data_IF_843044427406
#
_entry.id   IF_843044427406
#
_cell.length_a   1.000
_cell.length_b   1.000
_cell.length_c   1.000
_cell.angle_alpha   90.00
_cell.angle_beta   90.00
_cell.angle_gamma   90.00
#
_symmetry.space_group_name_H-M   'P 1'
#
loop_
_entity.id
_entity.type
_entity.pdbx_description
1 polymer ?
#
# COMPACT_ATOMS: atom_id res chain seq x y z
N UNK A 1 1.77 -77.02 91.46
CA UNK A 1 2.11 -76.54 90.11
C UNK A 1 1.20 -77.34 89.00
N UNK A 2 0.31 -75.35 89.12
CA UNK A 2 -0.81 -75.37 88.51
C UNK A 2 -0.84 -73.78 87.90
N UNK A 3 -0.56 -73.61 86.60
CA UNK A 3 -0.26 -72.32 85.35
C UNK A 3 -1.54 -71.91 86.14
N UNK A 4 -1.25 -70.19 86.21
CA UNK A 4 -1.93 -69.40 85.95
C UNK A 4 -2.27 -68.80 84.61
N UNK A 5 -3.70 -68.84 84.26
CA UNK A 5 -4.17 -69.01 82.92
C UNK A 5 -3.94 -67.37 82.27
N UNK A 6 -3.28 -67.40 80.87
CA UNK A 6 -3.19 -66.50 80.13
C UNK A 6 -4.29 -65.45 79.83
N UNK A 7 -4.12 -63.54 80.68
CA UNK A 7 -4.99 -62.83 80.04
C UNK A 7 -4.15 -62.50 78.93
N UNK A 8 -5.44 -62.36 77.91
CA UNK A 8 -5.38 -61.97 76.60
C UNK A 8 -4.90 -60.46 75.85
N UNK A 9 -3.58 -59.90 75.85
CA UNK A 9 -3.86 -58.34 75.27
C UNK A 9 -4.57 -58.24 74.58
N UNK A 10 -6.14 -57.54 74.60
CA UNK A 10 -6.92 -56.77 74.00
C UNK A 10 -5.62 -56.15 72.80
N UNK A 11 -6.67 -56.98 71.57
CA UNK A 11 -5.99 -56.26 70.15
C UNK A 11 -6.46 -54.60 70.16
N UNK A 12 -5.45 -53.66 70.05
CA UNK A 12 -5.72 -52.56 69.59
C UNK A 12 -5.88 -52.31 68.24
N UNK A 13 -7.15 -52.10 67.49
CA UNK A 13 -7.10 -52.43 66.01
C UNK A 13 -5.30 -51.23 65.45
N UNK A 14 -5.20 -51.59 64.95
CA UNK A 14 -3.59 -50.90 64.21
C UNK A 14 -4.55 -49.91 63.29
N UNK A 15 -5.83 -49.38 63.64
CA UNK A 15 -5.93 -48.09 62.83
C UNK A 15 -6.85 -47.39 63.46
N UNK A 16 -6.86 -46.60 64.33
CA UNK A 16 -8.49 -45.80 65.27
C UNK A 16 -8.62 -45.19 63.92
N UNK A 17 -10.10 -44.75 64.92
CA UNK A 17 -11.40 -44.15 63.99
C UNK A 17 -10.86 -42.58 62.99
N UNK A 18 -9.82 -42.09 64.28
CA UNK A 18 -9.50 -40.88 63.49
C UNK A 18 -9.06 -40.73 62.39
N UNK A 19 -7.72 -42.06 62.53
CA UNK A 19 -7.11 -42.13 60.88
C UNK A 19 -8.00 -42.75 60.04
N UNK A 20 -9.19 -43.36 60.28
CA UNK A 20 -9.97 -43.71 58.99
C UNK A 20 -11.00 -43.12 58.75
N UNK A 21 -11.36 -41.72 59.22
CA UNK A 21 -11.73 -40.76 59.38
C UNK A 21 -10.80 -39.59 58.57
N UNK A 22 -9.16 -39.50 59.05
CA UNK A 22 -8.38 -38.61 57.73
C UNK A 22 -8.53 -39.39 56.39
N UNK A 23 -8.44 -40.36 56.17
CA UNK A 23 -7.92 -41.53 55.18
C UNK A 23 -9.58 -41.34 53.90
N UNK A 24 -10.63 -41.37 54.46
CA UNK A 24 -12.20 -41.24 54.30
C UNK A 24 -11.91 -39.39 53.48
N UNK A 25 -11.43 -38.53 54.50
CA UNK A 25 -11.95 -37.15 53.72
C UNK A 25 -10.47 -36.79 52.96
N UNK A 26 -9.33 -37.33 52.96
CA UNK A 26 -8.28 -36.77 52.14
C UNK A 26 -8.77 -38.18 50.50
N UNK A 27 -9.63 -39.04 51.25
CA UNK A 27 -9.62 -39.70 49.50
C UNK A 27 -11.19 -38.97 48.83
N UNK A 28 -11.75 -38.14 49.48
CA UNK A 28 -13.06 -37.69 49.16
C UNK A 28 -12.38 -36.43 48.58
N UNK A 29 -11.51 -35.68 49.23
CA UNK A 29 -10.60 -34.38 48.61
C UNK A 29 -10.50 -34.76 47.45
N UNK A 30 -9.38 -35.80 47.35
CA UNK A 30 -8.94 -35.64 46.45
C UNK A 30 -9.76 -36.66 44.83
N UNK A 31 -10.73 -37.38 45.35
CA UNK A 31 -11.88 -37.20 44.27
C UNK A 31 -12.56 -36.10 43.83
N UNK A 32 -13.01 -35.04 44.89
CA UNK A 32 -13.22 -33.84 44.27
C UNK A 32 -12.26 -32.65 43.68
N UNK A 33 -11.16 -33.24 43.73
CA UNK A 33 -9.79 -32.41 43.25
C UNK A 33 -9.95 -32.88 41.67
N UNK A 34 -9.89 -34.14 41.70
CA UNK A 34 -9.91 -35.10 40.42
C UNK A 34 -10.84 -35.16 39.37
N UNK A 35 -12.30 -34.89 40.13
CA UNK A 35 -13.82 -34.86 39.42
C UNK A 35 -14.03 -32.90 39.64
N UNK A 36 -12.86 -32.05 39.67
CA UNK A 36 -13.70 -30.89 39.83
C UNK A 36 -13.92 -29.65 38.79
N UNK A 37 -13.52 -30.38 37.64
CA UNK A 37 -13.52 -29.90 36.44
C UNK A 37 -14.94 -30.85 35.64
N UNK A 38 -15.23 -31.57 36.56
CA UNK A 38 -16.61 -32.78 36.41
C UNK A 38 -17.93 -32.03 37.07
N UNK A 39 -18.04 -31.62 37.99
CA UNK A 39 -18.58 -31.61 39.09
C UNK A 39 -19.08 -29.97 38.84
N UNK A 40 -17.86 -29.44 39.00
CA UNK A 40 -18.02 -27.67 39.00
C UNK A 40 -17.56 -26.78 37.31
N UNK A 41 -17.60 -27.27 36.85
CA UNK A 41 -17.25 -27.17 35.34
C UNK A 41 -18.34 -26.14 35.07
N UNK A 42 -18.29 -25.09 35.14
CA UNK A 42 -19.45 -24.28 34.56
C UNK A 42 -19.70 -24.94 33.31
N UNK A 43 -21.27 -24.77 32.94
CA UNK A 43 -21.85 -24.76 31.58
C UNK A 43 -21.43 -23.59 30.62
N UNK A 44 -20.58 -23.64 29.86
CA UNK A 44 -20.08 -22.05 28.89
C UNK A 44 -21.21 -22.85 28.29
N UNK A 45 -22.42 -21.58 28.02
CA UNK A 45 -23.04 -21.39 26.77
C UNK A 45 -22.26 -21.73 26.23
N UNK A 46 -22.86 -22.34 25.06
CA UNK A 46 -22.55 -22.38 23.49
C UNK A 46 -21.72 -21.17 23.22
N UNK A 47 -20.42 -20.64 23.44
CA UNK A 47 -19.84 -19.80 22.74
C UNK A 47 -20.14 -19.62 21.53
N UNK A 48 -20.87 -18.49 20.97
CA UNK A 48 -20.79 -17.90 19.72
C UNK A 48 -19.25 -18.21 19.09
N UNK A 49 -19.18 -18.88 17.81
CA UNK A 49 -18.23 -19.19 17.39
C UNK A 49 -17.46 -17.52 17.54
N UNK A 50 -15.96 -17.46 17.54
CA UNK A 50 -15.24 -16.47 18.37
C UNK A 50 -15.66 -15.96 16.49
N UNK A 51 -16.25 -14.91 16.57
CA UNK A 51 -16.45 -13.81 15.07
C UNK A 51 -15.44 -14.21 14.07
N UNK A 52 -15.78 -14.83 12.92
CA UNK A 52 -15.10 -15.77 12.05
C UNK A 52 -14.05 -14.59 11.81
N UNK A 53 -12.70 -14.42 11.50
CA UNK A 53 -12.50 -13.52 11.39
C UNK A 53 -12.46 -13.22 10.03
N UNK A 54 -13.34 -12.20 9.78
CA UNK A 54 -13.94 -11.97 8.27
C UNK A 54 -12.84 -11.21 8.62
N UNK A 55 -12.08 -12.12 7.44
CA UNK A 55 -10.71 -11.41 6.22
C UNK A 55 -12.48 -10.94 5.81
N UNK A 56 -11.74 -9.38 5.64
CA UNK A 56 -11.93 -8.01 5.10
C UNK A 56 -11.69 -8.88 3.89
N UNK A 57 -13.56 -9.19 3.05
CA UNK A 57 -12.89 -10.27 1.84
C UNK A 57 -12.03 -9.17 1.30
N UNK A 58 -11.02 -9.58 0.62
CA UNK A 58 -9.66 -8.59 0.40
C UNK A 58 -10.31 -7.50 -0.48
N UNK A 59 -9.97 -6.15 -0.28
CA UNK A 59 -10.45 -5.26 -0.44
C UNK A 59 -10.02 -5.34 -1.71
N UNK A 60 -11.20 -5.36 -2.53
CA UNK A 60 -10.87 -5.86 -4.25
C UNK A 60 -9.97 -4.30 -4.74
N UNK A 61 -8.86 -3.89 -4.63
CA UNK A 61 -8.34 -3.03 -5.08
C UNK A 61 -9.01 -2.63 -6.37
N UNK A 62 -9.45 -1.53 -6.02
CA UNK A 62 -10.21 -0.72 -7.66
C UNK A 62 -8.88 -0.39 -8.52
N UNK A 63 -8.44 -1.20 -9.32
CA UNK A 63 -7.54 -1.83 -9.57
C UNK A 63 -7.65 -0.71 -11.19
N UNK A 64 -8.75 -0.02 -11.53
CA UNK A 64 -9.79 0.89 -12.41
C UNK A 64 -8.59 2.48 -11.91
N UNK A 65 -7.25 2.61 -12.47
CA UNK A 65 -6.68 3.97 -12.18
C UNK A 65 -7.09 5.56 -13.15
N UNK A 66 -7.83 4.93 -14.27
CA UNK A 66 -8.68 6.36 -15.01
C UNK A 66 -9.28 7.13 -13.70
N UNK A 67 -10.23 6.10 -13.24
CA UNK A 67 -11.26 6.68 -12.02
C UNK A 67 -10.45 7.07 -10.88
N UNK A 68 -9.84 6.64 -9.86
CA UNK A 68 -8.77 6.97 -9.13
C UNK A 68 -7.80 8.48 -9.57
N UNK A 69 -7.57 8.64 -11.00
CA UNK A 69 -7.03 9.88 -11.60
C UNK A 69 -7.99 10.76 -11.79
N UNK A 70 -9.45 10.70 -12.38
CA UNK A 70 -10.58 11.65 -12.43
C UNK A 70 -11.11 11.93 -10.96
N UNK A 71 -10.99 11.03 -9.98
CA UNK A 71 -11.81 11.37 -8.78
C UNK A 71 -10.78 12.03 -8.00
N UNK A 72 -9.53 12.35 -8.05
CA UNK A 72 -8.27 12.99 -7.53
C UNK A 72 -7.84 14.09 -8.18
N UNK A 73 -8.60 14.55 -9.29
CA UNK A 73 -8.14 15.53 -10.40
C UNK A 73 -6.59 15.59 -10.72
N UNK A 74 -6.17 14.48 -10.87
CA UNK A 74 -4.84 13.79 -11.44
C UNK A 74 -4.73 14.24 -13.06
N UNK A 75 -3.43 15.11 -13.41
CA UNK A 75 -3.19 14.51 -14.97
C UNK A 75 -2.03 13.95 -15.18
N UNK A 76 -1.12 13.39 -14.45
CA UNK A 76 0.13 12.74 -14.25
C UNK A 76 0.22 11.38 -13.29
N UNK A 77 0.72 10.56 -14.07
CA UNK A 77 0.41 9.21 -13.67
C UNK A 77 1.89 9.15 -13.42
N UNK A 78 2.47 8.39 -12.74
CA UNK A 78 4.16 8.07 -12.65
C UNK A 78 3.62 6.08 -12.28
N UNK A 79 3.80 5.93 -13.11
CA UNK A 79 3.68 3.85 -12.48
C UNK A 79 5.18 3.44 -12.62
N UNK A 80 5.45 2.39 -11.84
CA UNK A 80 6.49 2.25 -11.13
C UNK A 80 6.59 0.59 -11.41
N UNK A 81 7.49 -0.43 -11.72
CA UNK A 81 8.34 -1.93 -11.42
C UNK A 81 9.27 -1.70 -10.43
N UNK A 82 9.39 -2.11 -9.70
CA UNK A 82 10.58 -2.04 -8.57
C UNK A 82 10.57 -3.17 -7.64
N UNK A 83 11.88 -3.99 -7.57
CA UNK A 83 12.34 -5.09 -6.78
C UNK A 83 12.61 -4.35 -5.43
N UNK A 84 13.06 -3.78 -5.60
CA UNK A 84 13.63 -2.84 -3.87
C UNK A 84 13.21 -1.31 -3.69
N UNK A 85 12.44 -0.88 -4.57
CA UNK A 85 12.33 0.41 -3.83
C UNK A 85 12.81 1.64 -4.72
N UNK A 86 13.93 1.14 -5.59
CA UNK A 86 14.60 2.30 -6.57
C UNK A 86 13.83 2.69 -7.39
N UNK A 87 13.14 1.78 -8.13
CA UNK A 87 12.46 2.77 -9.12
C UNK A 87 10.87 3.26 -8.22
N UNK A 88 10.53 2.64 -7.21
CA UNK A 88 9.47 3.68 -6.65
C UNK A 88 9.89 5.10 -5.85
N UNK A 89 10.85 5.03 -5.72
CA UNK A 89 11.71 6.58 -4.98
C UNK A 89 11.92 7.21 -6.18
N UNK A 90 12.29 7.04 -7.74
CA UNK A 90 12.54 8.31 -8.45
C UNK A 90 11.27 8.34 -9.12
N UNK A 91 10.10 7.24 -8.52
CA UNK A 91 9.09 7.66 -9.31
C UNK A 91 8.13 8.94 -8.40
N UNK A 92 8.62 8.82 -6.89
CA UNK A 92 7.97 9.38 -6.47
C UNK A 92 8.71 11.00 -5.63
N UNK A 93 9.97 10.81 -6.74
CA UNK A 93 10.63 12.22 -7.01
C UNK A 93 10.62 13.35 -7.78
N UNK A 94 9.77 12.55 -8.97
CA UNK A 94 9.35 13.02 -10.03
C UNK A 94 8.10 13.58 -9.71
N UNK A 95 6.91 13.00 -9.15
CA UNK A 95 6.12 13.39 -8.75
C UNK A 95 5.65 14.31 -7.73
N UNK A 96 6.91 14.52 -6.57
CA UNK A 96 6.59 15.74 -6.09
C UNK A 96 7.37 17.08 -7.20
N UNK A 97 8.50 16.53 -7.57
CA UNK A 97 9.14 17.84 -8.45
C UNK A 97 8.46 18.20 -9.58
N UNK A 98 7.24 16.91 -9.82
CA UNK A 98 6.60 17.80 -10.82
C UNK A 98 5.27 18.88 -10.55
N UNK A 99 4.87 18.35 -8.90
CA UNK A 99 3.70 19.57 -8.19
C UNK A 99 4.40 20.60 -8.01
N UNK A 100 5.97 20.41 -7.45
CA UNK A 100 6.65 21.45 -7.02
C UNK A 100 6.81 22.75 -8.05
N UNK A 101 7.46 22.09 -8.92
CA UNK A 101 7.85 22.87 -9.76
C UNK A 101 7.15 23.21 -11.01
N UNK A 102 5.96 23.12 -11.31
CA UNK A 102 5.85 22.91 -12.81
C UNK A 102 3.97 22.65 -12.40
N UNK A 103 3.41 22.53 -11.15
CA UNK A 103 2.20 22.81 -11.19
C UNK A 103 1.56 21.42 -11.48
N UNK A 104 2.08 20.25 -11.96
CA UNK A 104 1.05 19.18 -12.04
C UNK A 104 0.54 18.40 -11.47
N UNK A 105 -0.57 17.79 -11.66
CA UNK A 105 -1.57 17.07 -10.10
C UNK A 105 -0.76 15.52 -10.51
N UNK A 106 0.23 15.33 -9.69
CA UNK A 106 0.70 13.86 -9.84
C UNK A 106 -0.03 13.04 -8.95
N UNK A 107 0.56 11.96 -9.52
CA UNK A 107 -0.19 10.72 -8.60
C UNK A 107 1.19 9.44 -8.75
N UNK A 108 1.65 8.72 -7.70
CA UNK A 108 2.33 7.54 -7.93
C UNK A 108 1.32 6.13 -7.86
N UNK A 109 1.95 5.23 -9.08
CA UNK A 109 1.00 3.96 -9.15
C UNK A 109 2.13 2.87 -8.85
N UNK A 110 1.90 1.74 -8.29
CA UNK A 110 2.60 0.28 -8.49
C UNK A 110 1.57 -0.39 -9.89
N UNK A 111 2.78 -0.70 -10.55
CA UNK A 111 2.17 -1.79 -11.88
C UNK A 111 1.05 -2.63 -11.47
N UNK A 112 1.40 -2.97 -10.46
CA UNK A 112 0.46 -4.59 -9.76
C UNK A 112 -0.74 -4.07 -9.39
N UNK A 113 -0.73 -2.83 -8.95
CA UNK A 113 -2.34 -2.21 -8.44
C UNK A 113 -2.67 -1.72 -9.21
N UNK A 114 -2.73 -1.66 -10.67
CA UNK A 114 -3.44 -1.10 -11.85
C UNK A 114 -3.78 -2.29 -13.01
N UNK A 115 -5.21 -2.00 -13.85
CA UNK A 115 -5.38 -2.65 -14.55
C UNK A 115 -4.96 -1.85 -15.46
N UNK A 116 -3.69 -2.61 -15.90
CA UNK A 116 -2.99 -1.81 -17.58
C UNK A 116 -3.41 -1.70 -19.00
N UNK A 117 -4.54 -2.58 -19.04
CA UNK A 117 -5.16 -2.76 -20.38
C UNK A 117 -6.30 -1.57 -20.53
N UNK A 118 -6.60 -0.82 -19.23
CA UNK A 118 -7.11 0.75 -19.42
C UNK A 118 -6.07 1.66 -20.16
N UNK A 119 -4.94 1.18 -20.51
CA UNK A 119 -4.23 2.77 -21.12
C UNK A 119 -4.75 3.09 -22.18
N UNK A 120 -5.52 2.56 -22.94
CA UNK A 120 -6.44 2.83 -24.27
C UNK A 120 -7.52 4.11 -23.63
N UNK A 121 -8.01 3.75 -22.51
CA UNK A 121 -9.03 5.27 -21.73
C UNK A 121 -8.03 5.85 -21.22
N UNK A 122 -6.60 6.18 -22.08
CA UNK A 122 -5.39 7.83 -21.01
C UNK A 122 -6.31 8.42 -21.72
N UNK A 123 -6.41 10.14 -21.00
CA UNK A 123 -6.72 11.48 -21.54
C UNK A 123 -5.62 11.61 -22.25
N UNK A 124 -5.72 11.93 -23.38
CA UNK A 124 -4.89 12.93 -24.50
C UNK A 124 -4.40 14.40 -23.77
N UNK A 125 -4.51 14.56 -22.60
CA UNK A 125 -4.73 15.82 -21.89
C UNK A 125 -3.97 15.44 -21.04
N UNK A 126 -3.27 13.98 -20.36
CA UNK A 126 -2.76 13.79 -19.15
C UNK A 126 -1.42 13.02 -19.80
N UNK A 127 -0.42 12.68 -18.79
CA UNK A 127 1.04 12.40 -19.16
C UNK A 127 1.29 10.81 -18.53
N UNK A 128 1.54 9.80 -18.63
CA UNK A 128 1.84 8.80 -17.63
C UNK A 128 3.38 8.63 -17.98
N UNK A 129 4.04 8.30 -16.85
CA UNK A 129 5.35 7.71 -16.12
C UNK A 129 5.80 6.74 -16.69
N UNK A 130 7.10 5.75 -16.63
CA UNK A 130 7.38 4.67 -16.72
C UNK A 130 8.29 4.11 -16.22
N UNK A 131 8.50 3.94 -14.87
CA UNK A 131 9.62 3.86 -14.49
C UNK A 131 10.35 2.36 -13.92
N UNK A 132 10.44 1.40 -14.84
CA UNK A 132 10.63 0.40 -14.85
C UNK A 132 11.98 -0.28 -14.55
N UNK A 133 12.38 -1.23 -13.46
CA UNK A 133 13.32 -1.89 -13.44
C UNK A 133 13.52 -3.14 -13.88
N UNK A 134 14.61 -3.62 -14.35
CA UNK A 134 14.93 -4.83 -15.12
C UNK A 134 15.56 -5.69 -13.77
N UNK A 135 15.50 -7.09 -13.76
CA UNK A 135 15.82 -7.93 -12.63
C UNK A 135 16.28 -9.37 -13.79
N UNK A 136 16.92 -9.97 -13.06
CA UNK A 136 17.44 -11.19 -13.54
C UNK A 136 18.37 -11.37 -15.09
N UNK A 137 17.61 -12.39 -16.13
CA UNK A 137 17.94 -12.12 -17.30
C UNK A 137 16.96 -11.57 -18.42
N UNK A 138 17.01 -10.19 -17.77
CA UNK A 138 16.02 -9.25 -18.40
C UNK A 138 14.67 -9.24 -18.37
N UNK A 139 14.46 -9.91 -17.49
CA UNK A 139 12.97 -10.18 -17.17
C UNK A 139 12.31 -8.81 -16.34
N UNK A 140 10.49 -8.45 -16.30
CA UNK A 140 10.43 -7.84 -15.44
C UNK A 140 10.94 -7.65 -13.85
N UNK A 141 10.02 -6.89 -13.23
CA UNK A 141 10.28 -6.87 -11.63
C UNK A 141 8.89 -7.51 -11.73
N UNK A 142 9.06 -8.19 -10.06
CA UNK A 142 7.51 -9.25 -9.62
C UNK A 142 6.41 -8.50 -10.03
N UNK A 143 6.46 -7.42 -9.71
CA UNK A 143 5.28 -6.29 -9.95
C UNK A 143 4.70 -6.40 -11.23
N UNK A 144 5.74 -5.97 -12.20
CA UNK A 144 5.55 -5.86 -13.57
C UNK A 144 5.11 -6.86 -14.57
N UNK A 145 4.83 -7.89 -13.85
CA UNK A 145 4.87 -9.36 -14.55
C UNK A 145 3.46 -9.13 -15.67
N UNK A 146 2.48 -8.85 -14.59
CA UNK A 146 1.03 -8.64 -15.82
C UNK A 146 1.02 -7.84 -17.02
N UNK A 147 1.91 -6.60 -16.27
CA UNK A 147 1.95 -5.38 -17.38
C UNK A 147 3.11 -5.96 -18.96
N UNK A 148 4.23 -7.11 -18.26
CA UNK A 148 4.87 -7.22 -19.60
C UNK A 148 4.70 -7.84 -20.54
N UNK A 149 3.11 -9.26 -19.34
CA UNK A 149 2.90 -10.01 -20.40
C UNK A 149 1.94 -9.32 -21.32
N UNK A 150 1.05 -8.43 -21.11
CA UNK A 150 0.28 -7.57 -21.69
C UNK A 150 1.08 -7.45 -23.05
N UNK A 151 2.22 -6.23 -22.82
CA UNK A 151 3.05 -5.92 -23.78
C UNK A 151 3.79 -7.02 -24.80
N UNK A 152 4.06 -7.98 -24.26
CA UNK A 152 4.71 -8.69 -24.78
C UNK A 152 3.72 -10.36 -25.35
N UNK A 153 2.24 -10.13 -25.51
CA UNK A 153 1.51 -11.02 -25.99
C UNK A 153 1.52 -11.07 -27.62
N UNK A 154 1.31 -11.83 -28.22
CA UNK A 154 0.75 -11.96 -29.12
C UNK A 154 -0.66 -11.23 -29.83
N UNK A 155 -1.72 -11.35 -29.22
CA UNK A 155 -2.41 -10.23 -29.39
C UNK A 155 -2.90 -9.58 -28.25
N UNK A 156 -2.04 -8.34 -27.72
CA UNK A 156 -2.29 -7.38 -26.74
C UNK A 156 -3.69 -7.27 -26.72
N UNK A 157 -4.58 -7.48 -25.71
CA UNK A 157 -6.20 -6.48 -26.15
C UNK A 157 -6.41 -5.61 -25.01
N UNK A 158 -6.65 -4.31 -25.00
CA UNK A 158 -6.81 -3.35 -24.31
C UNK A 158 -8.22 -3.00 -24.02
N UNK A 159 -9.13 -2.35 -23.03
CA UNK A 159 -10.25 -2.56 -23.03
C UNK A 159 -11.14 -2.20 -23.67
N UNK A 160 -11.21 -1.38 -24.50
CA UNK A 160 -12.01 -0.76 -25.71
C UNK A 160 -11.84 -2.27 -26.48
N UNK A 161 -11.05 -2.61 -26.76
CA UNK A 161 -10.86 -3.95 -27.84
C UNK A 161 -10.65 -3.37 -28.89
N UNK A 162 -9.87 -2.81 -28.96
CA UNK A 162 -9.47 -1.55 -30.19
C UNK A 162 -8.03 -2.64 -31.12
N UNK A 163 -8.07 -3.49 -32.05
CA UNK A 163 -6.85 -4.05 -32.63
C UNK A 163 -5.52 -2.77 -32.62
N UNK A 164 -4.48 -3.83 -32.34
CA UNK A 164 -3.32 -3.41 -33.12
C UNK A 164 -3.27 -2.35 -33.62
N UNK A 165 -3.52 -2.70 -34.78
CA UNK A 165 -2.93 -2.13 -36.00
C UNK A 165 -3.83 -0.98 -36.38
N UNK A 166 -4.90 -0.84 -35.58
CA UNK A 166 -5.73 0.79 -35.41
C UNK A 166 -5.06 1.62 -34.49
N UNK A 167 -4.16 0.92 -33.61
CA UNK A 167 -3.01 1.95 -32.79
C UNK A 167 -4.04 2.56 -31.50
N UNK A 168 -4.11 1.02 -30.56
CA UNK A 168 -4.86 1.39 -29.34
C UNK A 168 -4.84 2.81 -28.57
N UNK A 169 -3.54 2.68 -28.39
CA UNK A 169 -3.07 3.43 -27.48
C UNK A 169 -2.41 5.21 -28.21
N UNK A 170 -3.56 5.25 -28.94
CA UNK A 170 -2.82 6.76 -29.74
C UNK A 170 -3.64 8.10 -28.92
N UNK A 171 -3.97 8.08 -28.10
CA UNK A 171 -3.90 8.79 -26.93
C UNK A 171 -3.13 9.28 -25.71
N UNK A 172 -2.66 7.88 -25.86
CA UNK A 172 -1.28 7.67 -24.52
C UNK A 172 -0.62 8.43 -25.05
N UNK A 173 -0.05 9.81 -24.25
CA UNK A 173 1.41 10.17 -24.30
C UNK A 173 2.02 10.02 -23.31
N UNK A 174 3.56 9.38 -22.61
CA UNK A 174 4.34 8.73 -22.09
C UNK A 174 5.85 9.54 -21.91
N UNK A 175 6.13 9.03 -21.18
CA UNK A 175 7.65 9.12 -20.54
C UNK A 175 8.48 7.43 -20.04
N UNK A 176 9.37 7.58 -20.45
CA UNK A 176 10.04 6.15 -19.82
C UNK A 176 11.72 6.46 -19.02
N UNK A 177 11.73 5.92 -17.75
CA UNK A 177 13.05 5.63 -17.36
C UNK A 177 13.14 4.36 -17.23
N UNK A 178 14.09 3.72 -17.97
CA UNK A 178 14.42 2.29 -17.25
C UNK A 178 15.66 2.13 -16.29
N UNK A 179 15.76 1.16 -15.53
CA UNK A 179 16.74 1.22 -14.37
C UNK A 179 17.01 -0.34 -14.72
N UNK A 180 18.80 -0.06 -14.96
CA UNK A 180 19.56 -1.76 -15.06
C UNK A 180 20.79 -1.57 -14.66
N UNK A 181 21.64 -2.32 -15.38
CA UNK A 181 23.13 -2.74 -15.17
C UNK A 181 23.97 -3.22 -16.19
N UNK A 182 24.74 -2.75 -16.64
CA UNK A 182 25.67 -2.91 -17.89
C UNK A 182 26.19 -3.78 -17.44
N UNK A 183 26.54 -4.82 -16.51
CA UNK A 183 27.41 -5.61 -16.21
C UNK A 183 26.66 -6.95 -16.85
N UNK A 184 25.31 -7.14 -16.60
CA UNK A 184 23.84 -7.37 -16.96
C UNK A 184 24.51 -7.66 -18.75
N UNK A 185 23.87 -9.30 -19.27
CA UNK A 185 23.55 -9.11 -20.65
C UNK A 185 22.84 -8.45 -21.04
N UNK A 186 21.39 -8.60 -20.84
CA UNK A 186 20.16 -7.99 -20.90
C UNK A 186 19.85 -6.46 -20.59
N UNK A 187 21.00 -5.57 -20.75
CA UNK A 187 20.55 -4.18 -19.78
C UNK A 187 19.75 -3.73 -20.48
N UNK A 188 18.79 -2.89 -19.05
CA UNK A 188 17.55 -2.42 -19.40
C UNK A 188 16.87 -2.52 -20.63
N UNK A 189 16.50 -4.34 -20.55
CA UNK A 189 15.55 -4.63 -21.18
C UNK A 189 14.21 -4.39 -21.68
N UNK A 190 13.46 -4.30 -19.98
CA UNK A 190 12.52 -4.10 -19.31
C UNK A 190 11.62 -2.66 -20.19
N UNK A 191 12.51 -1.63 -19.11
CA UNK A 191 12.03 -0.41 -20.01
C UNK A 191 12.10 -0.21 -21.30
N UNK A 192 13.29 -0.89 -22.13
CA UNK A 192 13.48 -0.63 -23.85
C UNK A 192 12.42 -1.23 -24.39
N UNK A 193 11.70 -2.32 -23.71
CA UNK A 193 10.55 -3.06 -24.21
C UNK A 193 9.26 -2.27 -24.57
N UNK A 194 9.16 -1.62 -22.88
CA UNK A 194 7.77 -1.04 -22.82
C UNK A 194 7.72 -0.13 -23.65
N UNK A 195 9.15 1.03 -23.86
CA UNK A 195 8.84 2.16 -24.65
C UNK A 195 9.20 1.65 -25.95
N UNK A 196 9.24 0.75 -26.76
CA UNK A 196 8.61 0.23 -28.06
C UNK A 196 7.66 -0.50 -28.27
N UNK A 197 7.19 -0.97 -27.87
CA UNK A 197 5.63 -1.48 -27.67
C UNK A 197 4.62 -0.63 -27.69
N UNK A 198 4.68 0.25 -26.43
CA UNK A 198 3.70 1.78 -26.11
C UNK A 198 3.44 2.62 -27.60
N UNK A 199 4.72 2.69 -28.40
CA UNK A 199 5.13 3.32 -29.38
C UNK A 199 4.65 2.54 -30.72
N UNK A 200 4.76 1.01 -30.58
CA UNK A 200 4.77 0.49 -31.87
C UNK A 200 2.66 0.35 -31.78
N UNK A 201 2.31 0.70 -30.71
CA UNK A 201 0.83 0.80 -30.01
C UNK A 201 0.00 2.14 -30.28
N UNK A 202 1.04 3.02 -30.87
CA UNK A 202 0.42 4.25 -31.09
C UNK A 202 1.09 5.14 -30.10
N UNK A 203 1.19 5.25 -29.00
CA UNK A 203 1.26 5.88 -27.76
C UNK A 203 2.45 7.15 -28.39
N UNK A 204 2.52 7.92 -27.91
CA UNK A 204 3.41 9.34 -28.17
C UNK A 204 4.37 9.71 -27.38
N UNK A 205 5.54 8.95 -27.38
CA UNK A 205 7.16 9.06 -26.70
C UNK A 205 7.01 10.79 -26.31
N UNK A 206 7.20 11.44 -25.25
CA UNK A 206 7.31 12.25 -24.47
C UNK A 206 9.15 12.47 -24.23
N UNK A 207 10.05 13.47 -24.65
CA UNK A 207 11.39 13.35 -24.68
C UNK A 207 11.97 11.66 -25.31
N UNK A 208 13.54 11.92 -24.61
CA UNK A 208 13.95 10.66 -25.12
C UNK A 208 13.83 9.58 -23.78
N UNK A 209 14.03 8.55 -24.01
CA UNK A 209 13.80 7.65 -22.71
C UNK A 209 15.32 7.42 -22.11
N UNK A 210 15.16 7.53 -20.91
CA UNK A 210 16.33 7.48 -19.97
C UNK A 210 16.78 5.89 -19.94
N UNK A 211 17.93 5.80 -19.63
CA UNK A 211 18.82 4.45 -19.04
C UNK A 211 19.52 4.68 -17.63
N UNK A 212 19.09 4.06 -17.04
CA UNK A 212 20.32 4.28 -15.47
C UNK A 212 20.99 2.99 -15.70
N UNK A 213 22.24 3.22 -15.48
CA UNK A 213 22.93 2.21 -15.45
C UNK A 213 23.48 2.25 -13.53
N UNK A 214 23.12 0.92 -13.04
CA UNK A 214 23.91 0.31 -11.42
C UNK A 214 25.15 0.08 -11.78
N UNK A 215 25.79 -0.15 -12.34
CA UNK A 215 27.49 -0.45 -12.26
C UNK A 215 28.03 0.77 -12.11
N UNK A 216 27.74 1.72 -12.59
CA UNK A 216 28.08 3.42 -12.39
C UNK A 216 27.53 3.76 -11.74
N UNK A 217 26.79 4.78 -11.91
CA UNK A 217 25.97 5.87 -11.10
C UNK A 217 24.71 6.37 -11.86
N UNK A 218 23.91 5.13 -11.15
CA UNK A 218 21.69 5.50 -11.67
C UNK A 218 21.63 6.48 -11.28
N UNK A 219 22.10 7.23 -9.83
CA UNK A 219 21.40 8.76 -9.84
C UNK A 219 22.24 9.73 -10.74
N UNK A 220 23.39 9.79 -10.81
CA UNK A 220 23.54 10.64 -11.81
C UNK A 220 23.04 10.47 -13.45
N UNK A 221 22.87 9.36 -14.00
CA UNK A 221 22.29 8.71 -15.36
C UNK A 221 20.80 9.55 -14.89
N UNK A 222 19.99 8.93 -13.75
CA UNK A 222 18.39 10.13 -13.81
C UNK A 222 19.02 11.49 -13.88
N UNK A 223 19.57 11.88 -13.24
CA UNK A 223 19.67 13.26 -12.70
C UNK A 223 20.12 14.21 -14.34
N UNK A 224 20.78 13.48 -15.50
CA UNK A 224 21.62 14.23 -16.36
C UNK A 224 20.11 13.81 -17.30
N UNK A 225 19.55 12.71 -17.24
CA UNK A 225 18.33 12.68 -18.24
C UNK A 225 17.31 13.77 -17.79
N UNK A 226 16.73 13.89 -16.41
CA UNK A 226 15.94 15.10 -15.74
C UNK A 226 15.64 15.83 -16.40
N UNK A 227 16.67 16.65 -16.80
CA UNK A 227 16.35 18.25 -16.83
C UNK A 227 15.82 18.48 -18.28
N UNK A 228 16.71 17.48 -19.46
CA UNK A 228 15.93 17.12 -20.77
C UNK A 228 14.90 16.96 -20.84
N UNK A 229 14.26 15.78 -19.79
CA UNK A 229 12.80 14.97 -19.82
C UNK A 229 11.74 16.20 -19.50
N UNK A 230 12.03 17.13 -18.48
CA UNK A 230 11.36 18.12 -18.13
C UNK A 230 10.85 19.45 -18.80
N UNK A 231 12.08 19.57 -20.09
CA UNK A 231 11.77 20.72 -20.82
C UNK A 231 10.80 20.07 -21.93
N UNK A 232 10.95 18.83 -22.22
CA UNK A 232 10.15 18.33 -23.46
C UNK A 232 8.89 17.70 -22.61
N UNK A 233 8.37 17.75 -21.62
CA UNK A 233 7.53 17.66 -20.54
C UNK A 233 6.58 18.89 -20.65
N UNK A 234 7.17 20.12 -20.25
CA UNK A 234 6.87 21.01 -20.14
C UNK A 234 6.44 22.00 -21.47
N UNK A 235 7.07 21.13 -23.14
CA UNK A 235 6.44 21.60 -23.88
C UNK A 235 5.39 21.20 -24.26
N UNK A 236 5.45 19.63 -24.17
CA UNK A 236 4.14 18.64 -24.41
C UNK A 236 2.69 19.07 -23.51
N UNK A 237 2.81 19.58 -22.37
CA UNK A 237 2.26 19.83 -21.38
C UNK A 237 1.51 21.61 -21.41
N UNK A 238 2.36 22.27 -22.38
CA UNK A 238 2.00 23.83 -22.45
C UNK A 238 2.11 24.60 -20.88
N UNK A 239 3.18 23.83 -20.37
CA UNK A 239 3.51 24.97 -18.74
C UNK A 239 4.92 25.99 -18.89
N UNK A 240 4.49 27.10 -18.86
CA UNK A 240 5.30 28.04 -19.34
C UNK A 240 6.37 27.98 -17.82
N UNK A 241 7.94 27.67 -18.18
CA UNK A 241 8.80 27.66 -17.25
C UNK A 241 8.54 28.85 -16.26
N UNK A 242 8.04 30.00 -16.61
CA UNK A 242 8.23 31.26 -15.81
C UNK A 242 7.27 31.52 -15.07
N UNK A 243 6.05 31.06 -15.49
CA UNK A 243 4.76 30.92 -14.62
C UNK A 243 5.12 29.76 -13.83
N UNK A 244 5.91 28.72 -13.54
CA UNK A 244 5.99 27.84 -13.07
C UNK A 244 6.63 28.28 -11.42
N UNK A 245 8.17 29.07 -12.04
CA UNK A 245 8.86 29.25 -10.63
C UNK A 245 7.91 30.41 -9.79
N UNK A 246 6.85 31.27 -9.80
CA UNK A 246 5.86 32.01 -9.11
C UNK A 246 5.13 30.93 -8.65
N UNK A 247 4.61 29.89 -9.45
CA UNK A 247 3.74 28.83 -8.30
C UNK A 247 4.35 28.10 -7.93
N UNK A 248 5.78 28.05 -7.17
CA UNK A 248 6.23 26.76 -6.02
C UNK A 248 4.93 27.16 -5.13
N UNK A 249 4.39 26.03 -5.28
CA UNK A 249 2.78 25.49 -4.44
C UNK A 249 3.07 25.85 -2.77
N UNK A 250 2.93 27.00 -2.49
CA UNK A 250 2.61 27.43 -0.92
C UNK A 250 0.73 26.79 -1.09
N UNK A 251 1.40 25.18 -0.73
CA UNK A 251 -0.20 24.85 -0.38
C UNK A 251 -0.52 25.21 0.84
N UNK A 252 -1.53 26.12 1.13
CA UNK A 252 -2.28 26.69 2.21
C UNK A 252 -3.02 25.84 2.85
N UNK A 253 -2.36 25.61 3.86
CA UNK A 253 -2.92 24.15 4.98
C UNK A 253 -4.28 24.72 5.51
N UNK A 254 -4.46 25.64 4.47
CA UNK A 254 -6.33 25.69 5.39
C UNK A 254 -7.12 26.38 3.75
N UNK A 255 -8.14 26.11 3.72
CA UNK A 255 -9.22 26.11 2.94
C UNK A 255 -10.13 27.40 3.48
N UNK A 256 -9.84 28.64 3.28
CA UNK A 256 -10.87 30.13 3.43
C UNK A 256 -12.16 29.57 2.58
N UNK A 257 -13.29 29.56 3.59
CA UNK A 257 -14.71 29.59 2.83
C UNK A 257 -15.50 30.46 3.66
N UNK A 258 -15.56 31.39 2.46
CA UNK A 258 -16.71 32.24 3.00
C UNK A 258 -17.80 32.11 3.30
N UNK A 259 -18.47 32.62 4.13
CA UNK A 259 -19.71 32.35 5.28
C UNK A 259 -20.73 33.60 4.42
N UNK A 260 -21.85 33.24 3.79
CA UNK A 260 -22.63 34.67 3.50
C UNK A 260 -23.35 34.61 4.77
N UNK A 261 -23.67 33.69 6.10
CA UNK A 261 -24.44 33.91 6.81
C UNK A 261 -23.77 32.87 8.06
N UNK A 262 -23.04 33.74 8.79
CA UNK A 262 -22.83 33.07 10.23
C UNK A 262 -22.98 33.75 11.22
N UNK A 263 -23.32 32.73 12.44
CA UNK A 263 -23.69 33.32 13.74
C UNK A 263 -22.97 34.38 14.18
N UNK A 264 -23.14 35.38 14.30
CA UNK A 264 -22.31 37.11 14.87
C UNK A 264 -22.11 36.49 16.63
N UNK A 265 -22.44 35.26 17.53
CA UNK A 265 -21.98 35.36 18.50
C UNK A 265 -20.75 34.65 18.80
N UNK A 266 -20.67 33.87 17.26
CA UNK A 266 -19.46 32.65 17.43
C UNK A 266 -18.08 33.70 16.89
N UNK A 267 -17.98 34.92 16.09
CA UNK A 267 -16.89 35.68 15.79
C UNK A 267 -16.64 36.54 16.65
N UNK A 268 -15.57 36.17 17.06
CA UNK A 268 -14.74 37.46 17.80
C UNK A 268 -14.06 38.46 17.17
N UNK A 269 -14.27 39.70 17.56
CA UNK A 269 -13.64 40.93 16.88
C UNK A 269 -12.10 41.32 17.66
N UNK A 270 -12.39 40.89 19.08
CA UNK A 270 -11.02 41.47 19.44
C UNK A 270 -11.96 41.91 20.75
N UNK A 271 -12.82 41.85 21.63
CA UNK A 271 -13.47 42.48 22.55
C UNK A 271 -13.26 41.15 23.87
N UNK A 272 -13.11 42.07 24.95
CA UNK A 272 -13.10 40.70 26.27
C UNK A 272 -13.98 39.47 26.24
N UNK A 273 -13.98 38.64 26.45
CA UNK A 273 -14.67 37.74 26.79
C UNK A 273 -15.90 38.22 28.08
N UNK A 274 -17.35 37.57 27.96
CA UNK A 274 -17.85 38.04 29.27
C UNK A 274 -17.54 37.17 30.87
N UNK A 275 -16.65 36.61 30.23
CA UNK A 275 -16.40 35.62 31.40
C UNK A 275 -14.67 36.82 31.67
N UNK A 276 -14.15 37.50 30.98
CA UNK A 276 -13.39 38.55 31.33
C UNK A 276 -13.71 39.61 32.12
N UNK A 277 -14.82 39.98 31.54
CA UNK A 277 -15.43 40.93 31.91
C UNK A 277 -16.06 41.48 33.38
N UNK A 278 -16.58 39.94 33.47
CA UNK A 278 -17.67 39.72 35.16
C UNK A 278 -16.38 39.68 35.70
N UNK A 279 -15.03 39.53 35.96
CA UNK A 279 -14.43 39.11 36.95
C UNK A 279 -14.72 37.74 37.42
N UNK A 280 -14.80 37.26 36.86
CA UNK A 280 -14.66 35.21 37.97
C UNK A 280 -13.94 35.33 38.81
N UNK A 281 -14.68 34.85 40.11
CA UNK A 281 -14.09 33.99 41.39
C UNK A 281 -14.64 32.91 41.08
#
# INVERSE_FOLDING_TARGET
MSEPVLLDPQDEPIIDTFDLVFLISAGLIAVLYLFRDTIFGAKKSPALPPPIPVSKPPIKKDKNFIKKMRNTDKNVVLFYGSQTGTAEDYASRLAKEGLQRFGLKTMTIDVEDCDMTLLDEFPEDCLAFFLMATYGEGEPTDDAVEFWELLNSDNPEFSQGIPIEDKPLSSLRYVVFALGNKTYEHFNAVGRLVDAKLSEFGATKIGERGEGDDDGSLEEDFLGWKEDMWKAVCDAMNIDPNESQNHGTRISAYKITELENYDNDTVFYGELSEHALNGGT
#
